data_IF_705568557420
#
_entry.id   IF_705568557420
#
_cell.length_a   1.000
_cell.length_b   1.000
_cell.length_c   1.000
_cell.angle_alpha   90.00
_cell.angle_beta   90.00
_cell.angle_gamma   90.00
#
_symmetry.space_group_name_H-M   'P 1'
#
loop_
_entity.id
_entity.type
_entity.pdbx_description
1 polymer ?
#
# COMPACT_ATOMS: atom_id res chain seq x y z
N UNK A 1 5.89 2.13 -19.72
CA UNK A 1 5.85 0.25 -19.85
C UNK A 1 4.45 -0.05 -19.92
N UNK A 2 3.41 -0.34 -20.47
CA UNK A 2 2.32 -0.80 -20.32
C UNK A 2 2.49 -2.68 -20.14
N UNK A 3 1.81 -2.59 -18.58
CA UNK A 3 1.79 -3.89 -17.92
C UNK A 3 1.32 -5.09 -19.19
N UNK A 4 1.94 -6.35 -19.01
CA UNK A 4 1.61 -7.38 -19.88
C UNK A 4 -0.05 -7.72 -19.64
N UNK A 5 -0.75 -7.98 -20.42
CA UNK A 5 -2.00 -9.09 -19.78
C UNK A 5 -2.41 -9.76 -18.88
N UNK A 6 -0.99 -10.60 -19.20
CA UNK A 6 -0.66 -11.92 -18.13
C UNK A 6 0.17 -11.40 -16.67
N UNK A 7 0.42 -10.22 -16.90
CA UNK A 7 1.29 -9.99 -15.05
C UNK A 7 -0.12 -10.09 -14.34
N UNK A 8 0.82 -9.93 -13.58
CA UNK A 8 0.03 -10.98 -12.05
C UNK A 8 0.05 -9.60 -10.76
N UNK A 9 -1.04 -8.90 -10.71
CA UNK A 9 -1.36 -8.34 -10.15
C UNK A 9 -1.95 -8.65 -8.13
N UNK A 10 -1.40 -8.08 -6.87
CA UNK A 10 -1.60 -8.48 -5.99
C UNK A 10 -1.81 -6.93 -4.88
N UNK A 11 -2.14 -7.27 -3.87
CA UNK A 11 -2.30 -6.71 -2.75
C UNK A 11 -1.26 -5.22 -2.84
N UNK A 12 -0.14 -5.99 -2.81
CA UNK A 12 1.45 -5.32 -2.78
C UNK A 12 1.34 -4.03 -4.21
N UNK A 13 0.59 -4.26 -5.04
CA UNK A 13 0.65 -3.27 -6.58
C UNK A 13 -0.48 -2.54 -5.83
N UNK A 14 -2.10 -2.74 -5.46
CA UNK A 14 -2.45 -1.87 -4.83
C UNK A 14 -2.07 -1.08 -4.18
N UNK A 15 -0.69 -1.47 -2.89
CA UNK A 15 -0.43 -0.77 -1.81
C UNK A 15 0.69 0.11 -2.26
N UNK A 16 1.50 -0.09 -3.46
CA UNK A 16 2.65 0.97 -4.48
C UNK A 16 1.58 1.39 -5.12
N UNK A 17 0.99 1.55 -5.80
CA UNK A 17 -0.05 2.36 -6.37
C UNK A 17 -0.85 3.49 -5.61
N UNK A 18 -1.54 3.09 -4.23
CA UNK A 18 -1.94 4.14 -3.31
C UNK A 18 -0.78 5.38 -2.94
N UNK A 19 0.62 4.64 -2.24
CA UNK A 19 1.45 5.03 -2.08
C UNK A 19 1.83 6.55 -2.99
N UNK A 20 2.50 6.40 -4.46
CA UNK A 20 3.06 7.10 -4.78
C UNK A 20 2.01 8.04 -5.31
N UNK A 21 0.30 7.57 -5.41
CA UNK A 21 -0.68 8.19 -6.00
C UNK A 21 -0.75 9.62 -4.63
N UNK A 22 -0.36 8.85 -3.21
CA UNK A 22 -0.58 9.89 -2.44
C UNK A 22 0.83 11.21 -2.02
N UNK A 23 1.41 10.46 -2.92
CA UNK A 23 2.78 11.11 -2.79
C UNK A 23 2.65 12.79 -4.10
N UNK A 24 2.00 12.01 -4.93
CA UNK A 24 2.13 12.99 -6.22
C UNK A 24 0.85 13.95 -5.96
N UNK A 25 -0.45 13.73 -5.28
CA UNK A 25 -1.16 14.15 -4.60
C UNK A 25 -1.97 14.14 -3.54
N UNK A 26 -0.88 14.99 -2.82
CA UNK A 26 -1.48 14.76 -1.49
C UNK A 26 -2.36 15.70 -0.82
N UNK A 27 -3.20 16.55 -1.40
CA UNK A 27 -4.98 17.05 -0.93
C UNK A 27 -5.22 15.84 -0.89
N UNK A 28 -5.91 15.02 -0.26
CA UNK A 28 -7.09 14.61 -0.60
C UNK A 28 -8.49 15.24 -0.97
N UNK A 29 -8.88 16.14 -0.70
CA UNK A 29 -9.67 16.73 -1.60
C UNK A 29 -9.52 16.87 -2.75
N UNK A 30 -8.55 16.71 -3.60
CA UNK A 30 -8.58 16.60 -5.18
C UNK A 30 -8.55 15.21 -5.76
N UNK A 31 -8.97 14.21 -4.26
CA UNK A 31 -9.00 13.00 -5.04
C UNK A 31 -10.87 12.63 -5.12
N UNK A 32 -10.37 13.14 -6.13
CA UNK A 32 -12.27 13.29 -7.24
C UNK A 32 -11.93 13.24 -8.55
N UNK A 33 -12.68 12.97 -9.49
CA UNK A 33 -12.39 12.44 -10.80
C UNK A 33 -12.35 14.33 -11.61
N UNK A 34 -13.20 14.93 -10.99
CA UNK A 34 -13.36 16.81 -11.49
C UNK A 34 -12.36 17.08 -11.47
N UNK A 35 -11.68 17.39 -10.31
CA UNK A 35 -10.33 17.94 -10.28
C UNK A 35 -8.95 16.98 -10.93
N UNK A 36 -8.95 15.71 -10.68
CA UNK A 36 -7.74 15.00 -11.56
C UNK A 36 -8.06 15.31 -12.99
N UNK A 37 -9.40 15.12 -13.70
CA UNK A 37 -9.28 15.72 -15.34
C UNK A 37 -7.98 16.23 -15.53
N UNK A 38 -7.61 17.60 -14.43
CA UNK A 38 -6.92 18.57 -15.50
C UNK A 38 -5.31 17.98 -15.18
N UNK A 39 -5.43 16.58 -14.56
CA UNK A 39 -3.71 16.02 -14.82
C UNK A 39 -4.17 14.21 -15.46
N UNK A 40 -4.10 14.21 -16.59
CA UNK A 40 -4.54 13.18 -16.88
C UNK A 40 -3.17 11.82 -16.24
N UNK A 41 -2.39 11.76 -16.01
CA UNK A 41 -1.51 10.79 -15.30
C UNK A 41 -2.17 10.56 -13.95
N UNK A 42 -2.71 11.86 -13.12
CA UNK A 42 -3.08 11.00 -11.61
C UNK A 42 -4.54 11.15 -11.68
N UNK A 43 -5.35 11.61 -13.15
CA UNK A 43 -6.53 10.40 -13.53
C UNK A 43 -6.73 9.37 -13.52
N UNK A 44 -5.88 9.04 -14.13
CA UNK A 44 -5.53 6.94 -14.54
C UNK A 44 -5.00 6.34 -13.47
N UNK A 45 -4.08 6.97 -12.86
CA UNK A 45 -3.50 6.52 -11.20
C UNK A 45 -4.57 6.10 -10.73
N UNK A 46 -5.71 6.92 -10.18
CA UNK A 46 -6.96 6.96 -9.32
C UNK A 46 -8.13 5.82 -10.14
N UNK A 47 -7.89 5.89 -11.17
CA UNK A 47 -8.96 5.10 -11.94
C UNK A 47 -8.33 3.25 -11.86
N UNK A 48 -7.30 3.34 -11.48
CA UNK A 48 -6.35 2.09 -11.37
C UNK A 48 -6.36 1.46 -9.90
N UNK A 49 -6.22 2.48 -8.79
CA UNK A 49 -6.73 2.15 -7.56
C UNK A 49 -7.79 1.67 -7.41
N UNK A 50 -8.73 2.65 -7.74
CA UNK A 50 -10.37 2.39 -8.21
C UNK A 50 -10.60 0.74 -7.81
N UNK A 51 -10.07 0.58 -9.13
CA UNK A 51 -10.18 -0.94 -10.35
C UNK A 51 -9.64 -1.83 -8.91
N UNK A 52 -8.72 -1.69 -8.36
CA UNK A 52 -7.73 -2.39 -7.22
C UNK A 52 -8.79 -2.46 -6.24
N UNK A 53 -9.61 -1.39 -5.58
CA UNK A 53 -10.40 -1.60 -4.74
C UNK A 53 -11.82 -2.24 -4.69
N UNK A 54 -12.12 -2.68 -6.01
CA UNK A 54 -13.24 -3.73 -6.30
C UNK A 54 -12.78 -5.15 -6.58
N UNK A 55 -11.67 -5.00 -7.38
CA UNK A 55 -11.18 -6.43 -7.09
C UNK A 55 -11.07 -7.21 -5.80
N UNK A 56 -10.30 -5.91 -4.68
CA UNK A 56 -9.99 -7.05 -3.58
C UNK A 56 -11.15 -6.88 -2.65
N UNK A 57 -12.34 -5.88 -3.03
CA UNK A 57 -13.60 -6.56 -2.31
C UNK A 57 -13.44 -5.24 -1.21
N UNK A 58 -12.56 -4.19 -1.81
CA UNK A 58 -12.65 -2.95 -0.04
C UNK A 58 -13.53 -2.02 -0.28
N UNK A 59 -14.19 -1.59 -1.61
CA UNK A 59 -15.13 -0.44 -2.10
C UNK A 59 -15.16 0.11 -3.30
N UNK A 60 -15.17 1.30 -3.36
CA UNK A 60 -15.39 2.12 -4.43
C UNK A 60 -14.60 3.23 -3.66
N UNK A 61 -14.46 3.59 -2.92
CA UNK A 61 -14.34 5.19 -1.69
C UNK A 61 -12.83 4.75 -1.85
N UNK A 62 -11.67 5.60 -2.61
CA UNK A 62 -10.65 5.35 -1.99
C UNK A 62 -10.22 6.21 -0.36
N UNK A 63 -11.24 7.49 0.18
CA UNK A 63 -10.83 8.15 1.13
C UNK A 63 -11.41 6.82 2.09
N UNK A 64 -12.75 6.85 2.05
CA UNK A 64 -13.38 6.20 3.48
C UNK A 64 -13.13 4.70 3.40
N UNK A 65 -13.14 4.06 2.46
CA UNK A 65 -13.30 2.69 2.26
C UNK A 65 -11.12 2.02 2.33
N UNK A 66 -10.91 2.62 1.92
CA UNK A 66 -9.11 2.29 1.99
C UNK A 66 -8.17 3.21 3.03
N UNK A 67 -8.49 4.53 3.04
CA UNK A 67 -7.68 5.41 3.59
C UNK A 67 -7.85 5.50 5.02
N UNK A 68 -9.17 5.61 5.50
CA UNK A 68 -9.43 5.74 6.94
C UNK A 68 -9.84 3.86 7.27
N UNK A 69 -9.56 3.08 6.52
CA UNK A 69 -9.21 1.34 6.50
C UNK A 69 -11.26 1.26 7.01
N UNK A 70 -11.84 1.77 6.65
CA UNK A 70 -13.38 1.17 6.71
C UNK A 70 -13.70 -0.16 6.14
N UNK A 71 -12.74 -0.42 5.21
CA UNK A 71 -13.31 -2.08 5.05
C UNK A 71 -13.04 -2.86 5.66
N UNK A 72 -12.03 -2.59 6.75
CA UNK A 72 -11.90 -4.08 8.03
C UNK A 72 -13.31 -4.25 8.53
N UNK A 73 -13.85 -3.47 8.73
CA UNK A 73 -15.48 -3.34 9.06
C UNK A 73 -16.47 -4.39 8.83
N UNK A 74 -16.04 -4.82 7.84
CA UNK A 74 -16.75 -5.86 6.99
C UNK A 74 -15.95 -7.53 7.05
N UNK A 75 -14.61 -7.30 7.51
CA UNK A 75 -13.84 -8.85 7.30
C UNK A 75 -14.44 -9.17 8.70
N UNK A 76 -14.26 -10.52 8.57
CA UNK A 76 -14.10 -11.55 9.70
C UNK A 76 -12.89 -11.62 10.77
N UNK A 77 -12.80 -11.49 11.59
CA UNK A 77 -11.36 -11.66 12.32
C UNK A 77 -10.76 -12.95 12.09
N UNK A 78 -11.70 -14.09 11.80
CA UNK A 78 -10.82 -15.26 11.25
C UNK A 78 -10.38 -15.39 10.03
N UNK A 79 -10.44 -14.35 9.10
CA UNK A 79 -9.54 -13.80 8.12
C UNK A 79 -7.89 -13.98 8.38
N UNK A 80 -8.00 -13.14 9.18
CA UNK A 80 -6.64 -12.89 9.94
C UNK A 80 -5.65 -14.03 10.49
N UNK A 81 -5.80 -14.67 10.72
CA UNK A 81 -5.34 -15.91 11.26
C UNK A 81 -3.72 -15.80 11.12
N UNK A 82 -2.89 -15.03 10.15
CA UNK A 82 -1.58 -15.09 10.22
C UNK A 82 -1.08 -14.01 10.80
N UNK A 83 -1.77 -12.76 10.74
CA UNK A 83 -1.48 -11.75 11.45
C UNK A 83 -1.83 -11.79 13.20
N UNK A 84 -2.75 -12.92 13.57
CA UNK A 84 -2.84 -12.69 14.91
C UNK A 84 -1.97 -14.00 14.87
N UNK A 85 -1.52 -14.90 14.43
CA UNK A 85 -0.16 -15.57 14.66
C UNK A 85 1.43 -14.62 14.80
N UNK A 86 1.59 -13.87 13.83
CA UNK A 86 2.49 -13.04 14.24
C UNK A 86 2.56 -12.13 15.38
N UNK A 87 1.51 -11.68 16.01
CA UNK A 87 1.09 -11.16 17.46
C UNK A 87 1.25 -11.93 18.43
N UNK A 88 1.12 -13.38 18.61
CA UNK A 88 0.61 -14.26 19.28
C UNK A 88 2.51 -14.37 19.61
N UNK A 89 3.23 -14.71 18.37
CA UNK A 89 4.63 -15.13 18.41
C UNK A 89 5.62 -13.74 19.01
N UNK A 90 5.61 -12.49 18.53
CA UNK A 90 5.80 -11.42 19.43
C UNK A 90 5.42 -10.97 20.83
N UNK A 91 4.05 -11.23 21.10
CA UNK A 91 3.78 -11.49 22.69
C UNK A 91 4.86 -12.58 23.60
N UNK A 92 4.84 -14.03 22.79
CA UNK A 92 5.64 -14.90 23.32
C UNK A 92 7.20 -14.79 23.75
N UNK A 93 7.72 -13.98 22.64
CA UNK A 93 9.18 -13.47 22.46
C UNK A 93 9.65 -12.39 23.04
N UNK A 94 8.68 -11.85 23.66
CA UNK A 94 8.98 -10.49 24.10
C UNK A 94 9.05 -10.88 26.28
N UNK A 95 9.20 -11.89 26.51
CA UNK A 95 8.66 -12.11 27.92
C UNK A 95 8.38 -10.94 28.82
N UNK A 96 7.27 -11.15 28.31
CA UNK A 96 6.21 -10.15 29.26
C UNK A 96 5.96 -10.79 30.17
N UNK A 97 6.64 -10.82 31.55
CA UNK A 97 6.98 -11.69 31.94
C UNK A 97 5.41 -11.88 33.39
N UNK A 98 5.15 -10.97 33.10
CA UNK A 98 3.67 -10.55 34.63
C UNK A 98 2.31 -10.80 34.27
N UNK A 99 2.25 -11.64 32.89
CA UNK A 99 0.79 -11.95 32.44
C UNK A 99 1.16 -13.32 32.20
N UNK A 100 1.71 -14.23 32.00
CA UNK A 100 1.98 -15.45 32.30
C UNK A 100 0.44 -16.68 32.77
N UNK A 101 0.19 -15.11 33.33
CA UNK A 101 -0.96 -16.62 34.18
C UNK A 101 -2.25 -16.33 33.32
N UNK A 102 -2.46 -15.31 32.44
CA UNK A 102 -3.91 -14.98 31.74
C UNK A 102 -3.35 -15.07 30.35
N UNK A 103 -2.08 -15.44 29.91
CA UNK A 103 -2.09 -16.27 28.51
C UNK A 103 -2.22 -17.36 27.91
N UNK A 104 -2.56 -18.32 29.03
CA UNK A 104 -2.97 -19.62 28.43
C UNK A 104 -4.12 -20.24 27.99
N UNK A 105 -4.64 -19.52 27.95
CA UNK A 105 -6.39 -19.80 27.57
C UNK A 105 -6.60 -18.64 26.20
N UNK A 106 -5.94 -17.51 26.37
CA UNK A 106 -6.59 -16.69 25.07
C UNK A 106 -6.22 -17.50 23.57
N UNK A 107 -7.53 -18.05 22.75
CA UNK A 107 -7.70 -17.98 21.20
C UNK A 107 -7.56 -16.63 20.97
N UNK A 108 -6.59 -16.21 20.93
CA UNK A 108 -5.94 -14.81 20.52
C UNK A 108 -6.30 -14.17 19.33
N UNK A 109 -7.76 -14.38 19.23
CA UNK A 109 -8.06 -13.72 18.06
C UNK A 109 -8.35 -12.23 17.92
N UNK A 110 -7.30 -11.63 17.00
CA UNK A 110 -7.53 -9.78 16.89
C UNK A 110 -8.78 -9.16 16.73
N UNK A 111 -9.04 -8.44 17.53
CA UNK A 111 -10.42 -7.79 17.54
C UNK A 111 -10.18 -6.82 15.79
N UNK A 112 -11.45 -6.40 15.60
CA UNK A 112 -11.58 -5.95 14.20
C UNK A 112 -11.01 -4.22 14.65
N UNK A 113 -11.39 -3.88 15.49
CA UNK A 113 -10.99 -2.59 15.96
C UNK A 113 -8.78 -2.26 16.09
N UNK A 114 -8.65 -3.70 16.54
CA UNK A 114 -6.77 -3.91 16.77
C UNK A 114 -6.04 -4.25 15.09
N UNK A 115 -6.94 -4.56 14.45
CA UNK A 115 -6.58 -5.46 12.63
C UNK A 115 -6.44 -3.61 12.16
N UNK A 116 -8.06 -2.76 12.26
CA UNK A 116 -7.78 -1.26 11.91
C UNK A 116 -6.68 -0.51 12.74
N UNK A 117 -6.29 -0.36 13.93
CA UNK A 117 -5.16 0.70 14.43
C UNK A 117 -4.21 0.28 13.80
N UNK A 118 -3.86 -1.20 13.84
CA UNK A 118 -2.71 -1.75 12.91
C UNK A 118 -2.23 -1.17 11.76
N UNK A 119 -3.74 -1.47 10.93
CA UNK A 119 -2.95 -0.71 9.49
C UNK A 119 -2.85 0.23 9.10
N UNK A 120 -3.61 1.27 10.32
CA UNK A 120 -3.37 3.70 9.91
C UNK A 120 -2.06 3.26 10.55
N UNK A 121 -1.43 2.69 11.52
CA UNK A 121 -0.53 2.86 11.71
C UNK A 121 1.12 2.83 11.16
N UNK A 122 0.57 1.22 10.44
CA UNK A 122 1.44 0.71 9.20
C UNK A 122 1.36 1.68 8.58
N UNK A 123 0.12 1.57 7.85
CA UNK A 123 0.40 2.60 6.42
C UNK A 123 0.58 3.79 6.67
N UNK A 124 0.37 4.76 7.68
CA UNK A 124 1.38 6.00 7.78
C UNK A 124 2.11 6.08 8.13
N UNK A 125 3.18 5.57 8.25
CA UNK A 125 4.49 5.29 9.09
C UNK A 125 5.09 4.33 7.54
N UNK A 126 4.13 3.65 6.78
CA UNK A 126 4.91 3.29 5.16
C UNK A 126 4.64 4.43 4.30
N UNK A 127 4.10 5.39 4.55
CA UNK A 127 3.87 6.33 3.71
C UNK A 127 5.03 7.62 3.87
N UNK A 128 5.27 7.70 5.16
CA UNK A 128 6.09 8.48 5.78
C UNK A 128 7.24 8.18 4.91
N UNK A 129 7.72 6.98 5.04
CA UNK A 129 8.71 6.48 4.46
C UNK A 129 8.98 6.41 3.20
N UNK A 130 8.01 6.58 2.48
CA UNK A 130 8.14 6.64 1.17
C UNK A 130 8.84 7.91 0.53
N UNK A 131 8.24 9.10 1.14
CA UNK A 131 8.43 10.15 1.02
C UNK A 131 9.96 10.72 1.41
N UNK A 132 10.62 9.97 2.45
CA UNK A 132 11.86 10.07 2.69
C UNK A 132 12.53 9.50 1.58
N UNK A 133 12.74 8.22 1.24
CA UNK A 133 13.09 7.51 0.57
C UNK A 133 12.86 7.87 -1.50
N UNK A 134 12.17 8.52 -1.37
CA UNK A 134 11.59 9.02 -2.94
C UNK A 134 12.41 10.37 -2.88
N UNK A 135 12.80 10.97 -1.97
CA UNK A 135 13.34 12.45 -1.89
C UNK A 135 14.36 12.80 -3.46
N UNK A 136 14.91 11.82 -3.98
CA UNK A 136 15.93 11.94 -5.01
C UNK A 136 15.24 11.91 -6.34
N UNK A 137 14.29 11.24 -6.76
CA UNK A 137 13.52 10.62 -7.80
C UNK A 137 13.38 11.54 -8.77
N UNK A 138 12.96 12.91 -8.31
CA UNK A 138 12.62 14.14 -9.62
C UNK A 138 14.31 15.30 -9.97
N UNK A 139 15.13 14.43 -9.09
CA UNK A 139 16.67 15.28 -9.60
C UNK A 139 17.75 14.89 -10.97
N UNK A 140 16.89 14.89 -12.19
CA UNK A 140 17.81 13.67 -13.29
C UNK A 140 18.84 15.09 -14.03
N UNK A 141 19.09 16.34 -13.47
CA UNK A 141 19.16 17.69 -14.03
C UNK A 141 20.53 18.43 -12.80
N UNK A 142 21.23 17.44 -12.06
CA UNK A 142 21.40 17.89 -10.75
C UNK A 142 22.95 17.98 -11.16
N UNK A 143 23.76 19.52 -10.41
CA UNK A 143 24.98 19.16 -10.15
C UNK A 143 26.09 18.14 -9.66
N UNK A 144 27.19 18.10 -9.31
CA UNK A 144 28.15 17.03 -8.85
C UNK A 144 27.69 16.99 -7.90
N UNK A 145 27.83 17.78 -6.67
CA UNK A 145 27.48 17.95 -5.51
C UNK A 145 26.32 17.05 -4.94
N UNK A 146 24.86 17.34 -5.93
CA UNK A 146 23.88 16.62 -5.67
C UNK A 146 23.65 15.13 -5.97
N UNK A 147 24.52 14.61 -7.36
CA UNK A 147 24.87 13.57 -7.28
C UNK A 147 25.63 12.70 -6.11
N UNK A 148 26.33 13.72 -5.73
CA UNK A 148 27.00 12.85 -4.35
C UNK A 148 26.61 12.62 -2.85
N UNK A 149 25.42 13.66 -2.90
CA UNK A 149 24.26 13.79 -1.66
C UNK A 149 23.57 12.81 -1.86
N UNK A 150 22.78 11.97 -3.07
CA UNK A 150 22.11 11.13 -4.07
C UNK A 150 22.62 9.77 -3.45
N UNK A 151 23.87 9.70 -4.18
CA UNK A 151 24.58 8.41 -4.25
C UNK A 151 24.78 8.47 -2.26
N UNK A 152 25.60 9.43 -1.24
CA UNK A 152 25.32 8.60 -0.46
C UNK A 152 24.01 8.39 0.39
N UNK A 153 22.91 9.52 0.21
CA UNK A 153 21.70 8.65 0.89
C UNK A 153 21.12 7.68 0.32
N UNK A 154 21.09 7.52 -1.17
CA UNK A 154 20.89 5.99 -1.43
C UNK A 154 21.42 4.79 -0.95
N UNK A 155 23.02 4.73 -0.63
CA UNK A 155 23.24 3.83 -0.12
C UNK A 155 22.51 3.44 1.83
N UNK A 156 22.26 4.64 2.25
CA UNK A 156 21.10 3.83 3.69
C UNK A 156 19.72 3.77 3.33
N UNK A 157 19.08 4.24 2.49
CA UNK A 157 17.81 3.82 1.19
C UNK A 157 18.12 2.41 1.22
N UNK A 158 18.90 1.72 0.59
CA UNK A 158 19.24 0.83 0.37
C UNK A 158 18.98 -0.34 1.39
N UNK A 159 19.49 -0.28 2.54
CA UNK A 159 19.39 -0.80 3.87
C UNK A 159 18.27 -0.27 4.73
N UNK A 160 17.63 0.47 4.24
CA UNK A 160 15.68 -0.08 4.79
C UNK A 160 14.92 -0.32 4.14
N UNK A 161 15.53 -0.84 2.57
CA UNK A 161 14.43 -1.51 1.84
C UNK A 161 13.79 -3.07 1.86
N UNK A 162 14.78 -3.66 3.26
CA UNK A 162 14.58 -4.55 3.96
C UNK A 162 13.49 -4.86 4.90
N UNK A 163 14.09 -3.61 5.51
CA UNK A 163 12.63 -3.35 6.94
C UNK A 163 11.53 -3.41 6.17
N UNK A 164 11.31 -2.35 5.49
CA UNK A 164 10.26 -2.21 4.45
C UNK A 164 9.29 -3.05 3.87
N UNK A 165 10.31 -4.26 3.27
CA UNK A 165 9.45 -5.71 2.65
C UNK A 165 8.48 -6.50 3.93
N UNK A 166 9.14 -6.24 5.29
CA UNK A 166 8.40 -6.88 6.32
C UNK A 166 7.37 -5.93 7.14
N UNK A 167 7.20 -4.92 6.27
CA UNK A 167 5.91 -3.96 6.87
C UNK A 167 4.85 -3.93 5.54
N UNK A 168 5.38 -3.98 4.53
CA UNK A 168 4.95 -4.06 3.37
C UNK A 168 4.19 -5.43 3.21
N UNK A 169 5.08 -6.76 3.69
CA UNK A 169 3.99 -8.21 3.77
C UNK A 169 2.85 -8.13 5.09
N UNK A 170 3.18 -7.56 5.72
CA UNK A 170 2.08 -7.02 7.33
C UNK A 170 0.91 -5.97 6.07
N UNK A 171 1.41 -4.86 5.91
CA UNK A 171 -0.14 -4.50 4.94
C UNK A 171 -0.78 -5.64 4.42
N UNK A 172 -0.25 -5.72 3.21
CA UNK A 172 -0.92 -6.63 2.16
C UNK A 172 -1.56 -7.97 3.02
N UNK A 173 -1.07 -8.30 4.15
CA UNK A 173 -1.65 -9.39 4.39
C UNK A 173 -3.11 -8.96 5.79
N UNK A 174 -3.21 -7.53 5.72
CA UNK A 174 -4.52 -6.97 6.45
C UNK A 174 -5.29 -6.43 5.27
N UNK A 175 -4.95 -5.90 3.69
CA UNK A 175 -5.33 -5.54 3.01
C UNK A 175 -6.15 -6.64 2.22
N UNK A 176 -5.97 -7.61 2.10
CA UNK A 176 -6.03 -9.12 1.46
C UNK A 176 -5.20 -10.20 2.02
N UNK A 177 -6.18 -10.14 3.04
CA UNK A 177 -6.00 -11.82 4.10
C UNK A 177 -5.91 -12.85 3.08
N UNK A 178 -6.53 -13.33 1.76
CA UNK A 178 -6.60 -14.16 1.18
C UNK A 178 -5.83 -14.40 -0.42
N UNK A 179 -5.03 -13.43 -0.16
CA UNK A 179 -3.30 -13.45 -0.68
C UNK A 179 -4.48 -13.70 -2.32
N UNK A 180 -5.58 -13.07 -2.57
CA UNK A 180 -5.87 -13.07 -4.24
C UNK A 180 -5.03 -12.14 -5.51
N UNK A 181 -5.22 -12.82 -6.26
CA UNK A 181 -3.99 -12.52 -7.61
C UNK A 181 -4.71 -12.48 -8.44
N UNK A 182 -4.72 -11.23 -9.35
CA UNK A 182 -5.36 -10.70 -10.76
C UNK A 182 -4.73 -10.63 -12.01
N UNK A 183 -4.86 -11.26 -12.69
CA UNK A 183 -3.84 -10.80 -14.22
C UNK A 183 -4.88 -9.23 -14.19
N UNK A 184 -3.80 -8.72 -14.83
CA UNK A 184 -4.09 -7.57 -15.70
C UNK A 184 -5.04 -7.22 -16.91
N UNK A 185 -5.45 -8.13 -17.54
CA UNK A 185 -6.65 -8.77 -18.06
C UNK A 185 -7.95 -9.12 -17.73
N UNK A 186 -7.82 -9.79 -16.23
CA UNK A 186 -9.04 -9.49 -14.88
C UNK A 186 -9.55 -8.25 -14.83
N UNK A 187 -8.91 -7.77 -14.56
CA UNK A 187 -8.42 -6.57 -13.48
C UNK A 187 -9.31 -5.37 -15.17
N UNK A 188 -9.00 -5.67 -16.44
CA UNK A 188 -9.41 -4.50 -17.19
C UNK A 188 -10.63 -4.80 -17.77
N UNK A 189 -11.26 -6.47 -17.99
CA UNK A 189 -12.64 -7.14 -18.34
C UNK A 189 -13.52 -6.98 -17.37
N UNK A 190 -13.30 -7.09 -15.71
CA UNK A 190 -13.91 -7.26 -14.96
C UNK A 190 -14.22 -5.98 -13.73
N UNK A 191 -12.90 -5.29 -13.97
CA UNK A 191 -12.93 -4.33 -12.51
C UNK A 191 -12.72 -2.74 -12.89
N UNK A 192 -13.06 -2.69 -14.60
CA UNK A 192 -12.63 -1.12 -15.18
C UNK A 192 -11.16 -0.77 -14.86
N UNK A 193 -10.38 -1.58 -15.51
CA UNK A 193 -8.68 -0.81 -14.71
C UNK A 193 -8.13 -0.54 -16.65
N UNK A 194 -7.73 0.88 -16.35
CA UNK A 194 -7.43 1.13 -17.62
C UNK A 194 -6.17 0.59 -18.52
N UNK A 195 -6.78 0.31 -19.67
CA UNK A 195 -5.59 -0.16 -20.69
C UNK A 195 -4.67 0.61 -21.30
N UNK A 196 -4.13 1.45 -20.57
CA UNK A 196 -2.83 2.20 -20.95
C UNK A 196 -1.43 2.10 -20.39
N UNK A 197 -0.62 2.93 -21.40
CA UNK A 197 0.62 2.74 -21.06
C UNK A 197 1.22 4.62 -19.73
N UNK A 198 0.66 4.01 -18.44
CA UNK A 198 1.22 5.04 -17.89
C UNK A 198 3.08 6.14 -18.30
N UNK A 199 3.50 5.08 -18.23
CA UNK A 199 5.47 5.53 -18.43
C UNK A 199 4.66 6.40 -20.06
N UNK A 200 4.69 5.89 -20.55
CA UNK A 200 4.62 6.79 -22.14
C UNK A 200 3.82 7.91 -21.80
N UNK A 201 2.30 8.05 -20.77
CA UNK A 201 1.19 9.29 -20.90
C UNK A 201 2.19 10.25 -20.12
N UNK A 202 3.60 9.71 -18.70
CA UNK A 202 3.89 10.50 -17.98
C UNK A 202 5.52 11.30 -18.53
N UNK A 203 5.99 10.57 -20.03
CA UNK A 203 6.58 11.17 -20.71
C UNK A 203 6.27 12.52 -21.63
N UNK A 204 5.46 11.88 -22.24
CA UNK A 204 4.62 13.04 -23.13
C UNK A 204 4.12 13.94 -22.42
N UNK A 205 4.10 14.42 -21.55
CA UNK A 205 4.01 15.54 -20.65
C UNK A 205 4.67 16.30 -20.14
N UNK A 206 6.18 15.56 -19.97
CA UNK A 206 7.61 16.18 -19.54
C UNK A 206 8.02 17.20 -20.77
#
# INVERSE_FOLDING_TARGET
>A
MKPSPNQVMTAQDLLNAYIVFQHITPDYNDWKEKTLKKSPPRMLRYQMINSFLRAFSIGDKLTSDFFDGSFLESKEPTDYKYLANQYKSFIKNRNISKDKENAKDSTTTLAPFDIKYLFERLLDYRTKIFGVLQHNDYLHAVPQVDRFYQHFVSAYVKQSTVFLLKIDKLLCSIIDPQNKKFTVKELIEDYDYPDVDLVKIDFDLL
#
